data_IF_188589720992
#
_entry.id   IF_188589720992
#
_cell.length_a   1.000
_cell.length_b   1.000
_cell.length_c   1.000
_cell.angle_alpha   90.00
_cell.angle_beta   90.00
_cell.angle_gamma   90.00
#
_symmetry.space_group_name_H-M   'P 1'
#
loop_
_entity.id
_entity.type
_entity.pdbx_description
1 polymer ?
#
# COMPACT_ATOMS: atom_id res chain seq x y z
N UNK A 1 14.23 -3.99 10.82
CA UNK A 1 12.74 -3.33 10.19
C UNK A 1 11.83 -4.01 10.03
N UNK A 2 10.78 -4.04 10.62
CA UNK A 2 9.35 -5.49 10.67
C UNK A 2 8.68 -5.87 9.15
N UNK A 3 8.38 -6.87 8.77
CA UNK A 3 7.63 -6.96 7.84
C UNK A 3 6.65 -6.32 7.55
N UNK A 4 5.58 -5.35 8.64
CA UNK A 4 4.59 -4.36 8.66
C UNK A 4 5.01 -3.26 7.59
N UNK A 5 6.17 -3.22 8.32
CA UNK A 5 7.16 -1.31 7.82
C UNK A 5 7.15 -1.83 6.45
N UNK A 6 7.65 -3.18 6.04
CA UNK A 6 8.29 -3.18 4.69
C UNK A 6 6.83 -3.11 3.54
N UNK A 7 6.12 -3.57 4.11
CA UNK A 7 4.57 -4.05 3.31
C UNK A 7 4.23 -2.28 3.21
N UNK A 8 3.90 -1.98 4.06
CA UNK A 8 3.69 -0.10 4.13
C UNK A 8 4.41 0.83 3.02
N UNK A 9 5.88 0.40 3.15
CA UNK A 9 6.96 1.43 1.97
C UNK A 9 6.38 0.62 0.94
N UNK A 10 6.70 -0.53 0.53
CA UNK A 10 6.19 -1.21 -0.58
C UNK A 10 4.59 -0.58 -1.39
N UNK A 11 3.73 -0.44 -0.15
CA UNK A 11 2.29 -0.01 -0.49
C UNK A 11 2.51 1.12 -1.16
N UNK A 12 3.30 2.16 -0.28
CA UNK A 12 3.22 3.59 -1.04
C UNK A 12 4.02 3.89 -1.88
N UNK A 13 5.59 3.49 -2.25
CA UNK A 13 6.25 3.30 -3.42
C UNK A 13 5.09 2.84 -4.44
N UNK A 14 4.67 1.78 -4.58
CA UNK A 14 3.68 1.29 -5.29
C UNK A 14 2.74 1.95 -5.97
N UNK A 15 1.40 3.08 -5.16
CA UNK A 15 0.92 3.31 -5.48
C UNK A 15 1.25 4.99 -5.33
N UNK A 16 2.85 5.34 -5.36
CA UNK A 16 3.76 6.74 -5.72
C UNK A 16 3.48 6.26 -7.35
N UNK A 17 3.94 5.46 -7.99
CA UNK A 17 4.08 5.12 -9.14
C UNK A 17 2.56 5.11 -9.53
N UNK A 18 1.95 4.88 -9.39
CA UNK A 18 0.46 4.23 -10.15
C UNK A 18 0.00 6.09 -10.10
N UNK A 19 0.34 6.62 -8.89
CA UNK A 19 -0.08 7.89 -8.65
C UNK A 19 0.60 9.00 -10.06
N UNK A 20 1.73 8.86 -10.08
CA UNK A 20 2.44 9.70 -11.54
C UNK A 20 1.73 8.97 -12.61
N UNK A 21 1.59 7.97 -12.56
CA UNK A 21 0.66 7.35 -14.28
C UNK A 21 -0.47 7.47 -14.46
N UNK A 22 -1.46 8.03 -13.31
CA UNK A 22 -2.97 8.44 -13.63
C UNK A 22 -2.95 9.68 -13.23
N UNK A 23 -1.92 10.88 -12.92
CA UNK A 23 -2.61 12.28 -12.89
C UNK A 23 -1.35 12.76 -13.99
N UNK A 24 -0.39 12.23 -14.56
CA UNK A 24 0.90 12.83 -15.59
C UNK A 24 0.36 12.37 -17.21
N UNK A 25 -0.47 11.27 -17.16
CA UNK A 25 -0.44 10.40 -18.74
C UNK A 25 -2.14 10.58 -18.59
N UNK A 26 -2.43 10.88 -19.95
CA UNK A 26 -3.50 10.16 -20.43
C UNK A 26 -3.74 8.89 -20.91
N UNK A 27 -2.99 7.95 -20.45
CA UNK A 27 -2.63 6.96 -21.01
C UNK A 27 -3.05 6.20 -19.91
N UNK A 28 -4.10 5.10 -20.08
CA UNK A 28 -4.37 3.94 -19.07
C UNK A 28 -3.13 2.55 -19.55
N UNK A 29 -2.20 2.73 -18.63
CA UNK A 29 -1.29 1.64 -18.84
C UNK A 29 -1.81 0.41 -18.62
N UNK A 30 -1.09 -0.53 -18.98
CA UNK A 30 -1.74 -2.13 -19.00
C UNK A 30 -0.42 -2.30 -17.64
N UNK A 31 -0.90 -3.89 -17.36
CA UNK A 31 -0.28 -4.50 -16.56
C UNK A 31 1.30 -4.46 -16.96
N UNK A 32 1.70 -4.70 -17.65
CA UNK A 32 3.16 -5.14 -17.99
C UNK A 32 3.98 -3.63 -18.03
N UNK A 33 3.43 -2.57 -18.67
CA UNK A 33 3.79 -1.52 -18.48
C UNK A 33 4.01 -1.18 -16.64
N UNK A 34 3.03 -0.92 -16.38
CA UNK A 34 3.20 -1.12 -14.73
C UNK A 34 3.88 -1.52 -13.49
N UNK A 35 3.73 -3.03 -14.56
CA UNK A 35 4.65 -3.78 -13.99
C UNK A 35 6.78 -2.86 -13.90
N UNK A 36 7.01 -2.76 -15.18
CA UNK A 36 8.05 -1.98 -15.15
C UNK A 36 8.11 -0.85 -15.08
N UNK A 37 7.46 0.34 -14.52
CA UNK A 37 7.33 1.13 -14.04
C UNK A 37 7.77 0.76 -12.46
N UNK A 38 7.06 0.07 -11.59
CA UNK A 38 7.16 -0.44 -10.34
C UNK A 38 8.80 -1.26 -10.07
N UNK A 39 9.33 -2.10 -11.10
CA UNK A 39 10.56 -2.90 -10.96
C UNK A 39 11.61 -1.94 -11.07
N UNK A 40 11.31 -1.05 -11.78
CA UNK A 40 12.63 0.37 -12.16
C UNK A 40 12.61 1.27 -10.60
N UNK A 41 11.60 1.85 -10.15
CA UNK A 41 11.31 2.30 -8.83
C UNK A 41 11.80 1.70 -7.62
N UNK A 42 11.48 0.44 -7.93
CA UNK A 42 12.30 -0.18 -6.26
C UNK A 42 13.87 -0.15 -5.97
N UNK A 43 14.48 -1.00 -7.67
CA UNK A 43 15.40 -0.25 -8.16
C UNK A 43 16.35 1.00 -7.45
N UNK A 44 16.05 2.04 -8.03
CA UNK A 44 16.89 3.25 -7.99
C UNK A 44 16.06 3.85 -6.43
N UNK A 45 15.17 3.36 -6.01
CA UNK A 45 14.77 4.19 -4.63
C UNK A 45 15.37 3.14 -3.54
N UNK A 46 16.20 2.71 -3.55
CA UNK A 46 16.93 2.24 -2.60
C UNK A 46 16.87 3.11 -0.94
N UNK A 47 17.34 4.40 -1.59
CA UNK A 47 17.30 5.47 -0.35
C UNK A 47 16.14 5.73 0.57
N UNK A 48 14.47 5.37 0.16
CA UNK A 48 13.24 5.61 0.82
C UNK A 48 13.47 4.08 1.40
N UNK A 49 13.45 2.96 0.97
CA UNK A 49 13.72 1.29 1.76
C UNK A 49 14.40 1.54 3.23
N UNK A 50 15.62 2.20 2.72
CA UNK A 50 16.47 2.56 3.96
C UNK A 50 16.30 3.60 5.02
N UNK A 51 15.22 4.72 4.52
CA UNK A 51 14.93 5.93 5.49
C UNK A 51 14.43 4.83 6.93
N UNK A 52 15.24 5.64 8.02
CA UNK A 52 14.69 5.36 9.73
C UNK A 52 13.75 6.58 9.88
N UNK A 53 12.37 6.36 10.22
CA UNK A 53 11.73 7.02 10.63
C UNK A 53 9.97 6.68 10.50
N UNK A 54 9.56 5.31 9.98
CA UNK A 54 8.48 4.77 9.98
C UNK A 54 8.25 4.11 11.11
N UNK A 55 7.21 4.33 12.22
CA UNK A 55 7.03 4.16 13.14
C UNK A 55 6.20 2.22 13.51
N UNK A 56 6.96 1.48 13.80
CA UNK A 56 6.31 0.02 13.65
C UNK A 56 5.30 -0.19 14.19
N UNK A 57 4.26 0.19 15.34
CA UNK A 57 3.38 0.38 15.77
C UNK A 57 1.92 1.03 14.74
N UNK A 58 2.64 1.81 14.17
CA UNK A 58 1.58 2.84 13.41
C UNK A 58 1.44 2.16 11.98
N UNK A 59 2.60 0.80 11.46
CA UNK A 59 2.47 0.48 10.64
C UNK A 59 1.99 -0.88 11.10
N UNK A 60 1.55 -1.72 12.05
CA UNK A 60 0.54 -2.84 12.45
C UNK A 60 -0.29 -2.29 12.72
N UNK A 61 -0.89 -1.36 13.56
CA UNK A 61 -2.32 -0.60 13.32
C UNK A 61 -2.50 -0.21 11.62
N UNK A 62 -2.42 -0.11 10.78
CA UNK A 62 -2.59 0.30 9.83
C UNK A 62 -2.49 -1.12 8.72
N UNK A 63 -2.26 -2.16 8.78
CA UNK A 63 -2.14 -3.77 8.22
C UNK A 63 -3.41 -4.29 9.33
N UNK A 64 -3.08 -4.18 10.45
CA UNK A 64 -4.31 -4.63 10.82
C UNK A 64 -5.60 -4.77 10.53
N UNK A 65 -5.78 -3.41 10.55
CA UNK A 65 -7.16 -2.44 10.28
C UNK A 65 -7.64 -2.60 9.48
N UNK A 66 -6.60 -2.29 8.17
CA UNK A 66 -6.72 -2.50 6.89
C UNK A 66 -7.80 -3.59 6.11
N UNK A 67 -7.33 -4.82 6.20
CA UNK A 67 -8.37 -6.26 5.97
C UNK A 67 -9.41 -6.10 6.83
N UNK A 68 -9.64 -5.78 7.73
CA UNK A 68 -10.74 -5.66 9.03
C UNK A 68 -11.53 -4.91 8.21
N UNK A 69 -11.59 -3.71 7.48
CA UNK A 69 -12.18 -3.06 6.75
C UNK A 69 -12.98 -3.32 5.37
N UNK A 70 -11.62 -3.76 4.81
CA UNK A 70 -11.93 -4.52 3.47
C UNK A 70 -12.94 -5.02 3.14
N UNK A 71 -13.12 -6.24 4.40
CA UNK A 71 -13.49 -7.54 4.36
C UNK A 71 -15.24 -7.14 4.95
N UNK A 72 -15.14 -6.48 6.17
CA UNK A 72 -16.53 -5.18 6.26
C UNK A 72 -17.20 -4.53 5.23
N UNK A 73 -16.20 -3.74 4.50
CA UNK A 73 -16.88 -3.08 3.38
C UNK A 73 -17.20 -4.17 1.81
N UNK A 74 -16.48 -5.58 2.02
CA UNK A 74 -17.45 -6.37 1.26
C UNK A 74 -18.25 -6.92 1.63
N UNK A 75 -18.85 -7.14 3.11
CA UNK A 75 -20.09 -7.57 3.10
C UNK A 75 -21.15 -6.57 2.53
N UNK A 76 -22.29 -7.83 1.45
CA UNK A 76 -23.78 -7.10 1.51
C UNK A 76 -24.30 -6.76 2.39
N UNK A 77 -23.96 -7.33 3.64
CA UNK A 77 -24.85 -6.49 4.86
C UNK A 77 -23.94 -6.72 6.30
N UNK A 78 -23.62 -6.15 6.98
CA UNK A 78 -23.10 -6.04 8.07
C UNK A 78 -24.17 -5.90 9.55
N UNK A 79 -23.73 -6.65 10.31
CA UNK A 79 -24.35 -7.15 11.66
C UNK A 79 -24.05 -5.99 12.64
N UNK A 80 -25.53 -5.85 13.41
CA UNK A 80 -25.09 -4.65 14.23
C UNK A 80 -23.82 -5.06 15.36
N UNK A 81 -23.63 -6.15 15.68
CA UNK A 81 -22.40 -6.45 16.31
C UNK A 81 -21.09 -6.01 15.90
N UNK A 82 -21.54 -6.33 14.48
CA UNK A 82 -19.87 -5.80 14.13
C UNK A 82 -19.95 -4.90 13.42
N UNK A 83 -21.04 -3.85 13.76
CA UNK A 83 -21.02 -2.31 13.29
C UNK A 83 -19.86 -1.45 14.55
N UNK A 84 -19.69 -2.02 15.48
CA UNK A 84 -18.33 -1.35 16.77
C UNK A 84 -17.03 -1.86 16.42
N UNK A 85 -16.85 -3.04 15.69
CA UNK A 85 -15.97 -3.37 15.49
C UNK A 85 -15.17 -2.40 13.76
N UNK A 86 -16.20 -2.16 13.21
CA UNK A 86 -16.25 -1.82 12.21
C UNK A 86 -15.66 -0.03 12.32
N UNK A 87 -16.36 0.21 13.06
CA UNK A 87 -16.40 1.90 13.39
C UNK A 87 -14.69 1.94 14.12
N UNK A 88 -14.88 1.23 15.02
CA UNK A 88 -13.16 1.51 15.82
C UNK A 88 -11.81 0.88 14.75
N UNK A 89 -12.30 0.01 13.22
CA UNK A 89 -11.24 -0.33 12.63
C UNK A 89 -11.37 0.69 11.79
N UNK A 90 -12.07 2.07 11.26
CA UNK A 90 -12.45 3.25 10.38
C UNK A 90 -11.54 4.32 11.23
N UNK A 91 -11.55 4.54 12.38
CA UNK A 91 -11.29 5.32 13.39
C UNK A 91 -9.93 5.24 13.22
N UNK A 92 -9.38 4.00 13.29
CA UNK A 92 -7.92 3.29 13.15
C UNK A 92 -6.90 3.67 12.27
N UNK A 93 -7.97 3.50 11.34
CA UNK A 93 -7.50 3.75 10.16
C UNK A 93 -7.20 5.34 9.56
N UNK A 94 -7.88 6.08 9.87
CA UNK A 94 -8.19 7.18 9.80
C UNK A 94 -7.02 8.17 10.43
N UNK A 95 -6.84 7.47 11.52
CA UNK A 95 -5.68 8.13 12.36
C UNK A 95 -4.31 7.62 11.62
N UNK A 96 -4.20 6.69 11.64
CA UNK A 96 -2.90 6.10 10.80
C UNK A 96 -2.45 6.68 9.26
N UNK A 97 -3.97 6.85 8.58
CA UNK A 97 -3.85 7.65 7.40
C UNK A 97 -3.24 9.12 7.19
N UNK A 98 -3.67 9.78 8.73
CA UNK A 98 -3.31 10.93 8.79
C UNK A 98 -1.88 11.08 8.92
N UNK A 99 -0.96 10.10 9.98
CA UNK A 99 0.13 10.04 10.35
C UNK A 99 1.08 9.55 9.46
N UNK A 100 0.64 8.92 8.43
CA UNK A 100 1.53 8.15 7.24
C UNK A 100 1.15 9.41 5.78
N UNK A 101 0.57 10.26 5.89
CA UNK A 101 0.23 11.39 5.16
C UNK A 101 1.57 12.51 5.78
N UNK A 102 1.46 12.80 6.95
CA UNK A 102 2.66 13.36 7.15
C UNK A 102 3.95 13.26 7.24
N UNK A 103 4.20 12.04 7.42
CA UNK A 103 5.58 11.19 6.59
C UNK A 103 5.80 10.73 5.33
N UNK A 104 4.57 11.12 4.41
CA UNK A 104 4.72 10.94 2.83
C UNK A 104 5.20 12.55 2.82
N UNK A 105 4.83 13.59 3.30
CA UNK A 105 4.70 14.96 3.26
C UNK A 105 6.51 15.30 3.87
N UNK A 106 6.85 14.56 5.30
CA UNK A 106 8.36 15.06 5.63
C UNK A 106 9.29 14.77 4.45
N UNK A 107 9.11 13.15 4.12
CA UNK A 107 10.21 12.56 3.20
C UNK A 107 10.17 13.19 1.63
N UNK A 108 8.87 13.94 1.30
CA UNK A 108 8.68 14.65 0.30
C UNK A 108 8.67 13.26 -1.01
N UNK A 109 8.01 12.37 -0.07
CA UNK A 109 7.34 10.88 -1.18
C UNK A 109 6.53 12.01 -2.53
N UNK A 110 5.50 12.50 -2.42
CA UNK A 110 4.80 12.48 -3.23
C UNK A 110 5.00 14.20 -3.43
N UNK A 111 5.49 14.68 -4.85
CA UNK A 111 5.77 16.35 -4.89
C UNK A 111 4.67 16.98 -4.74
N UNK A 112 4.30 18.12 -3.56
CA UNK A 112 3.05 18.52 -2.86
C UNK A 112 1.52 18.25 -3.34
N UNK A 113 1.61 16.86 -2.89
CA UNK A 113 0.37 16.14 -3.17
C UNK A 113 -0.12 15.96 -1.61
N UNK A 114 -1.97 16.40 -1.58
CA UNK A 114 -2.81 15.55 -0.44
C UNK A 114 -3.67 15.05 -1.07
N UNK A 115 -3.21 13.67 -0.49
CA UNK A 115 -4.12 12.22 -0.49
C UNK A 115 -5.44 12.53 -0.17
N UNK A 116 -6.28 12.24 -1.39
CA UNK A 116 -8.16 12.18 -1.34
C UNK A 116 -7.92 10.73 -0.39
N UNK A 117 -9.44 10.95 0.23
CA UNK A 117 -10.12 9.20 0.77
C UNK A 117 -10.19 8.59 -0.23
N UNK A 118 -10.17 8.50 -1.67
CA UNK A 118 -10.34 7.56 -2.42
C UNK A 118 -8.92 7.06 -2.90
N UNK A 119 -7.53 7.89 -2.83
CA UNK A 119 -6.29 7.29 -2.66
C UNK A 119 -6.22 6.58 -1.58
N UNK A 120 -6.27 7.00 -0.37
CA UNK A 120 -6.24 6.16 0.91
C UNK A 120 -7.12 4.81 0.54
N UNK A 121 -8.23 5.01 0.35
CA UNK A 121 -8.82 3.72 -0.48
C UNK A 121 -7.88 2.46 -1.11
N UNK A 122 -7.36 3.06 -2.53
CA UNK A 122 -6.24 2.58 -3.09
C UNK A 122 -5.46 1.89 -2.17
N UNK A 123 -4.75 2.63 -1.54
CA UNK A 123 -3.52 2.71 -0.51
C UNK A 123 -3.91 1.24 0.44
N UNK A 124 -5.00 1.18 0.65
CA UNK A 124 -5.69 0.30 1.56
C UNK A 124 -5.51 -0.73 0.76
N UNK A 125 -6.19 -1.07 0.07
CA UNK A 125 -6.63 -2.02 -1.15
C UNK A 125 -4.73 -2.88 -1.46
N UNK A 126 -4.15 -1.97 -2.31
CA UNK A 126 -3.01 -2.46 -2.26
C UNK A 126 -2.21 -2.86 -0.99
N UNK A 127 -2.38 -2.21 0.33
CA UNK A 127 -1.36 -3.06 1.22
C UNK A 127 -2.08 -4.09 1.69
N UNK A 128 -3.64 -4.62 1.76
CA UNK A 128 -4.33 -5.61 2.08
C UNK A 128 -3.65 -6.77 0.72
N UNK A 129 -3.75 -6.49 -0.35
CA UNK A 129 -2.91 -7.48 -1.09
C UNK A 129 -1.58 -7.74 -1.20
N UNK A 130 -0.69 -6.78 -0.84
CA UNK A 130 0.77 -7.14 -0.60
C UNK A 130 0.80 -7.94 0.94
N UNK A 131 -0.11 -7.84 1.75
CA UNK A 131 0.25 -8.60 3.06
C UNK A 131 -0.05 -9.84 3.20
N UNK A 132 -1.24 -10.39 2.24
CA UNK A 132 -1.79 -11.64 2.24
C UNK A 132 -0.91 -12.46 1.06
N UNK A 133 -0.34 -11.58 -0.01
CA UNK A 133 0.67 -12.31 -1.04
C UNK A 133 2.13 -12.31 0.23
N UNK A 134 2.19 -11.94 0.85
CA UNK A 134 3.76 -11.80 1.53
C UNK A 134 3.59 -12.44 3.00
N UNK A 135 2.39 -13.26 3.02
CA UNK A 135 1.85 -13.86 4.32
C UNK A 135 2.26 -15.19 3.79
N UNK A 136 2.63 -15.76 2.75
CA UNK A 136 3.74 -17.08 2.64
C UNK A 136 5.24 -16.96 2.29
N UNK A 137 5.73 -16.26 3.88
CA UNK A 137 7.12 -15.81 4.69
C UNK A 137 8.39 -15.73 3.69
N UNK A 138 8.25 -16.73 2.30
CA UNK A 138 9.33 -16.79 1.15
C UNK A 138 9.92 -15.27 0.89
N UNK A 139 8.85 -14.39 0.84
CA UNK A 139 8.39 -13.25 -0.12
C UNK A 139 9.70 -12.51 0.42
N UNK A 140 10.16 -12.11 2.04
CA UNK A 140 11.03 -11.53 2.94
C UNK A 140 12.69 -12.40 2.75
N UNK A 141 12.84 -13.59 2.67
CA UNK A 141 13.81 -14.17 2.42
C UNK A 141 14.64 -14.04 1.32
N UNK A 142 13.33 -13.49 0.37
CA UNK A 142 14.15 -13.73 -1.31
C UNK A 142 14.86 -12.38 -1.40
N UNK A 143 15.71 -12.67 -2.77
CA UNK A 143 16.99 -11.51 -2.78
C UNK A 143 15.70 -10.79 -3.86
N UNK A 144 16.77 -9.19 -3.36
CA UNK A 144 15.72 -8.16 -4.50
C UNK A 144 15.31 -8.76 -5.90
N UNK A 145 16.01 -9.32 -7.04
CA UNK A 145 15.68 -10.01 -7.77
C UNK A 145 14.62 -10.89 -7.99
N UNK A 146 14.27 -12.11 -7.26
CA UNK A 146 13.02 -12.75 -6.58
C UNK A 146 12.16 -12.07 -6.43
N UNK A 147 12.05 -10.94 -5.59
CA UNK A 147 10.91 -10.32 -4.50
C UNK A 147 10.52 -9.15 -6.11
N UNK A 148 11.29 -8.82 -7.18
CA UNK A 148 10.75 -8.01 -8.01
C UNK A 148 10.28 -9.71 -9.73
N UNK A 149 10.77 -10.42 -9.58
CA UNK A 149 9.97 -11.07 -10.45
C UNK A 149 8.42 -11.82 -9.74
N UNK A 150 8.78 -12.01 -8.49
CA UNK A 150 7.36 -12.37 -7.70
C UNK A 150 6.23 -11.04 -8.00
N UNK A 151 6.67 -10.17 -7.93
CA UNK A 151 5.24 -8.86 -8.37
C UNK A 151 4.60 -8.76 -9.57
N UNK A 152 5.02 -9.54 -10.61
CA UNK A 152 4.63 -9.30 -11.59
C UNK A 152 3.35 -10.50 -11.79
N UNK A 153 3.46 -11.93 -10.77
CA UNK A 153 2.34 -12.39 -10.19
C UNK A 153 1.27 -11.77 -9.32
N UNK A 154 1.69 -10.53 -8.77
CA UNK A 154 0.75 -9.86 -8.11
C UNK A 154 -0.67 -9.05 -8.00
N UNK A 155 -1.34 -9.52 -7.43
CA UNK A 155 -2.85 -8.77 -7.82
C UNK A 155 -2.67 -7.39 -7.80
N UNK A 156 -1.94 -6.54 -7.10
CA UNK A 156 -1.40 -5.32 -7.00
C UNK A 156 -1.40 -4.78 -8.50
N UNK A 157 -0.82 -5.83 -9.74
CA UNK A 157 -1.06 -5.07 -10.92
C UNK A 157 -2.18 -5.12 -11.74
N UNK A 158 -3.72 -5.72 -11.47
CA UNK A 158 -4.82 -5.46 -11.77
C UNK A 158 -5.74 -4.02 -11.32
N UNK A 159 -4.88 -3.56 -10.50
CA UNK A 159 -5.09 -1.83 -9.97
C UNK A 159 -4.99 -1.21 -11.56
N UNK A 160 -4.59 -1.44 -12.29
CA UNK A 160 -4.18 -1.04 -14.08
C UNK A 160 -5.91 -0.78 -14.24
N UNK A 161 -6.91 -1.54 -13.93
CA UNK A 161 -8.33 -1.73 -14.52
C UNK A 161 -9.12 -1.09 -13.74
N UNK A 162 -8.66 -0.35 -12.39
CA UNK A 162 -9.36 0.36 -11.85
C UNK A 162 -9.79 1.97 -12.21
#
# INVERSE_FOLDING_TARGET
MTQHVLIVKYTLLAFKEYFKCVKGSSHILNEDEFYIYLRESFSEKNSFMNLDSLEEALCDLFISNARTLCEMEALTFMSDENIPLYDKAKSNIEFASRKLNDFIITNNLFQNVTLTDQDWRKILAIADCFKEWTHDSQFFEFSFEEKLNLLKESPLISLCHL
#
